data_IF_556643218169
#
_entry.id   IF_556643218169
#
_cell.length_a   1.000
_cell.length_b   1.000
_cell.length_c   1.000
_cell.angle_alpha   90.00
_cell.angle_beta   90.00
_cell.angle_gamma   90.00
#
_symmetry.space_group_name_H-M   'P 1'
#
loop_
_entity.id
_entity.type
_entity.pdbx_description
1 polymer ?
#
# COMPACT_ATOMS: atom_id res chain seq x y z
N UNK A 1 1.73 24.87 -11.33
CA UNK A 1 2.54 24.84 -13.07
C UNK A 1 1.35 24.03 -13.75
N UNK A 2 1.27 24.44 -14.90
CA UNK A 2 1.25 23.95 -16.22
C UNK A 2 1.75 23.70 -16.98
N UNK A 3 2.09 22.12 -17.52
CA UNK A 3 2.92 21.81 -18.32
C UNK A 3 4.41 21.81 -18.77
N UNK A 4 5.18 21.12 -17.86
CA UNK A 4 6.56 21.13 -18.15
C UNK A 4 7.08 19.40 -18.33
N UNK A 5 8.15 19.48 -18.85
CA UNK A 5 9.27 17.93 -19.10
C UNK A 5 10.53 18.52 -17.92
N UNK A 6 10.20 17.71 -16.81
CA UNK A 6 11.43 18.03 -15.95
C UNK A 6 12.15 16.50 -15.86
N UNK A 7 13.99 16.78 -15.82
CA UNK A 7 14.72 15.87 -15.56
C UNK A 7 14.57 14.72 -17.13
N UNK A 8 13.79 15.33 -18.12
CA UNK A 8 13.64 14.47 -19.12
C UNK A 8 14.51 15.39 -20.36
N UNK A 9 15.03 14.79 -21.48
CA UNK A 9 15.04 14.86 -22.83
C UNK A 9 14.31 15.84 -23.44
N UNK A 10 13.79 16.74 -24.07
CA UNK A 10 12.78 17.61 -24.88
C UNK A 10 12.01 16.50 -26.36
N UNK A 11 12.75 15.64 -26.37
CA UNK A 11 12.36 14.32 -27.77
C UNK A 11 11.99 13.31 -27.25
N UNK A 12 12.32 12.62 -25.86
CA UNK A 12 11.75 11.47 -25.86
C UNK A 12 12.29 11.38 -23.58
N UNK A 13 11.26 10.41 -23.06
CA UNK A 13 11.46 10.05 -22.14
C UNK A 13 12.96 8.83 -21.85
N UNK A 14 14.17 9.48 -21.92
CA UNK A 14 14.78 8.89 -22.20
C UNK A 14 15.95 9.02 -21.10
N UNK A 15 16.99 8.65 -20.69
CA UNK A 15 17.97 9.17 -19.33
C UNK A 15 19.11 10.24 -20.80
N UNK A 16 18.86 11.37 -20.17
CA UNK A 16 19.25 12.74 -20.79
C UNK A 16 20.89 12.35 -21.11
N UNK A 17 21.76 11.38 -20.56
CA UNK A 17 23.28 11.05 -21.02
C UNK A 17 23.96 12.46 -20.84
N UNK A 18 24.97 11.82 -20.57
CA UNK A 18 26.42 12.41 -19.55
C UNK A 18 26.18 12.31 -18.36
N UNK A 19 26.76 13.30 -17.70
CA UNK A 19 27.48 13.63 -16.01
C UNK A 19 26.42 14.73 -15.77
N UNK A 20 25.75 15.52 -16.53
CA UNK A 20 24.67 16.87 -15.88
C UNK A 20 23.60 16.45 -15.70
N UNK A 21 23.38 15.88 -14.35
CA UNK A 21 21.84 15.59 -14.03
C UNK A 21 21.20 16.11 -12.49
N UNK A 22 20.28 16.85 -12.54
CA UNK A 22 19.66 17.37 -11.40
C UNK A 22 20.04 16.42 -10.14
N UNK A 23 20.99 16.89 -9.09
CA UNK A 23 21.34 16.19 -8.20
C UNK A 23 20.62 15.95 -6.78
N UNK A 24 18.98 16.82 -7.50
CA UNK A 24 18.27 16.88 -6.11
C UNK A 24 16.77 16.18 -6.52
N UNK A 25 16.20 17.10 -6.23
CA UNK A 25 14.42 16.84 -6.52
C UNK A 25 14.26 17.23 -7.77
N UNK A 26 13.14 16.41 -8.80
CA UNK A 26 12.44 16.78 -10.43
C UNK A 26 11.83 18.21 -9.35
N UNK A 27 11.11 18.14 -9.10
CA UNK A 27 10.20 19.75 -8.02
C UNK A 27 10.43 19.06 -6.66
N UNK A 28 11.36 20.26 -6.06
CA UNK A 28 10.95 20.49 -4.20
C UNK A 28 10.07 22.15 -4.20
N UNK A 29 9.05 21.35 -3.70
CA UNK A 29 7.96 22.09 -2.92
C UNK A 29 8.27 22.48 -1.08
N UNK A 30 8.87 23.67 -1.23
CA UNK A 30 9.11 24.27 0.20
C UNK A 30 8.27 25.12 0.80
N UNK A 31 8.09 25.33 2.32
CA UNK A 31 7.40 26.09 2.78
C UNK A 31 5.71 26.13 2.73
N UNK A 32 5.30 26.81 3.79
CA UNK A 32 3.71 26.84 3.69
C UNK A 32 3.02 26.78 2.38
N UNK A 33 3.64 26.17 1.31
CA UNK A 33 3.42 26.09 0.44
C UNK A 33 2.04 25.60 -0.21
N UNK A 34 1.18 25.85 -1.18
CA UNK A 34 0.01 25.42 -1.33
C UNK A 34 -0.21 25.56 -3.03
N UNK A 35 -0.95 24.98 -3.52
CA UNK A 35 -1.60 25.03 -5.30
C UNK A 35 -1.57 23.28 -5.50
N UNK A 36 -1.16 23.30 -6.90
CA UNK A 36 -1.94 22.49 -8.20
C UNK A 36 -0.58 22.47 -8.97
N UNK A 37 0.00 20.97 -8.78
CA UNK A 37 0.57 20.29 -10.16
C UNK A 37 0.08 18.98 -10.80
N UNK A 38 0.12 19.88 -12.74
CA UNK A 38 -0.41 19.30 -13.00
C UNK A 38 -0.37 19.30 -14.60
N UNK A 39 -0.27 17.95 -15.16
CA UNK A 39 -0.10 17.80 -16.96
C UNK A 39 1.48 18.01 -16.95
N UNK A 40 2.43 17.40 -16.01
CA UNK A 40 4.03 17.36 -15.95
C UNK A 40 4.91 15.90 -16.33
N UNK A 41 5.71 16.06 -16.85
CA UNK A 41 6.16 14.47 -16.49
C UNK A 41 7.26 14.69 -16.16
N UNK A 42 7.47 13.95 -14.84
CA UNK A 42 8.63 13.60 -14.06
C UNK A 42 9.76 12.37 -14.59
N UNK A 43 10.69 12.61 -14.83
CA UNK A 43 11.38 11.36 -14.81
C UNK A 43 13.32 11.84 -14.84
N UNK A 44 13.40 10.89 -14.92
CA UNK A 44 15.14 10.41 -14.12
C UNK A 44 15.93 11.35 -13.12
N UNK A 45 14.83 12.14 -12.60
CA UNK A 45 15.62 12.59 -11.25
C UNK A 45 16.02 12.07 -10.68
N UNK A 46 17.76 12.44 -9.93
CA UNK A 46 18.35 11.91 -9.46
C UNK A 46 17.99 11.31 -8.08
N UNK A 47 17.45 12.26 -7.16
CA UNK A 47 16.47 11.56 -5.77
C UNK A 47 15.24 11.61 -6.56
N UNK A 48 13.98 12.53 -5.68
CA UNK A 48 12.65 12.14 -5.80
C UNK A 48 11.97 13.34 -7.10
N UNK A 49 11.32 12.47 -7.83
CA UNK A 49 10.56 13.25 -8.53
C UNK A 49 9.98 14.37 -8.32
N UNK A 50 9.06 14.10 -7.44
CA UNK A 50 8.48 15.60 -6.51
C UNK A 50 9.31 15.40 -4.98
N UNK A 51 9.32 16.32 -4.15
CA UNK A 51 9.41 16.42 -2.87
C UNK A 51 8.85 17.71 -2.64
N UNK A 52 7.79 16.85 -1.06
CA UNK A 52 6.95 18.52 -0.72
C UNK A 52 7.47 18.26 1.12
N UNK A 53 8.10 19.73 2.06
CA UNK A 53 8.58 19.46 2.99
C UNK A 53 8.83 20.70 3.40
N UNK A 54 8.59 20.56 4.90
CA UNK A 54 9.35 22.70 5.06
C UNK A 54 8.17 23.59 5.77
N UNK A 55 6.60 22.68 5.69
CA UNK A 55 5.35 23.56 5.88
C UNK A 55 4.15 23.23 5.97
N UNK A 56 3.97 23.11 7.72
CA UNK A 56 2.36 22.63 7.45
C UNK A 56 1.57 23.45 7.14
N UNK A 57 0.36 23.36 6.18
CA UNK A 57 -1.05 24.34 6.06
C UNK A 57 -2.02 23.67 5.93
N UNK A 58 -3.29 23.57 5.74
CA UNK A 58 -4.36 23.09 5.76
C UNK A 58 -4.83 23.18 4.02
N UNK A 59 -4.58 23.80 3.18
CA UNK A 59 -4.47 23.83 2.32
C UNK A 59 -3.77 22.77 1.18
N UNK A 60 -2.36 22.08 1.44
CA UNK A 60 -2.02 21.22 0.54
C UNK A 60 -1.64 21.20 -0.70
N UNK A 61 -0.91 20.23 -1.31
CA UNK A 61 -1.21 20.51 -2.89
C UNK A 61 -2.23 19.08 -3.76
N UNK A 62 -2.36 19.25 -4.67
CA UNK A 62 -3.20 18.89 -5.78
C UNK A 62 -2.23 18.32 -6.76
N UNK A 63 -2.08 17.10 -6.95
CA UNK A 63 -0.65 16.62 -7.82
C UNK A 63 -1.92 15.64 -9.14
N UNK A 64 -2.32 16.00 -10.19
CA UNK A 64 -2.54 15.21 -10.48
C UNK A 64 -2.48 15.63 -12.48
N UNK A 65 -2.83 14.60 -12.98
CA UNK A 65 -2.75 14.11 -14.44
C UNK A 65 -0.55 14.50 -14.75
N UNK A 66 -0.23 14.01 -13.49
CA UNK A 66 1.48 14.03 -14.53
C UNK A 66 1.37 12.79 -14.60
N UNK A 67 2.99 12.52 -14.86
CA UNK A 67 3.77 11.10 -15.00
C UNK A 67 4.96 11.40 -14.74
N UNK A 68 5.22 10.26 -13.47
CA UNK A 68 6.52 10.57 -12.98
C UNK A 68 6.91 8.54 -13.23
N UNK A 69 8.38 8.80 -13.66
CA UNK A 69 8.90 7.54 -14.87
C UNK A 69 10.73 7.69 -14.38
N UNK A 70 11.19 6.75 -13.36
CA UNK A 70 12.33 6.37 -13.32
C UNK A 70 13.08 7.63 -12.25
N UNK A 71 12.39 7.97 -11.64
CA UNK A 71 12.65 9.07 -10.46
C UNK A 71 13.50 8.51 -9.63
N UNK A 72 14.69 8.89 -9.00
CA UNK A 72 15.39 8.14 -7.79
C UNK A 72 16.56 7.07 -8.41
N UNK A 73 16.40 7.16 -10.12
CA UNK A 73 17.63 6.44 -11.28
C UNK A 73 18.80 6.10 -9.77
N UNK A 74 19.05 7.22 -9.82
CA UNK A 74 21.06 7.61 -9.51
C UNK A 74 20.85 7.60 -7.81
N UNK A 75 20.17 8.07 -7.04
CA UNK A 75 20.64 8.17 -5.44
C UNK A 75 19.18 7.10 -4.82
N UNK A 76 20.04 6.49 -3.60
CA UNK A 76 18.95 5.77 -2.96
C UNK A 76 18.36 6.33 -2.57
N UNK A 77 17.02 5.33 -2.38
CA UNK A 77 15.80 6.42 -1.53
C UNK A 77 15.06 7.11 -2.07
N UNK A 78 15.10 7.52 -3.25
CA UNK A 78 14.12 7.96 -4.07
C UNK A 78 13.64 7.60 -5.25
N UNK A 79 11.96 8.79 -4.50
CA UNK A 79 10.79 8.05 -4.97
C UNK A 79 10.06 8.63 -5.95
N UNK A 80 9.65 8.73 -7.07
CA UNK A 80 8.45 9.05 -7.58
C UNK A 80 7.71 10.84 -6.59
N UNK A 81 7.33 10.35 -5.70
CA UNK A 81 6.64 11.47 -4.87
C UNK A 81 7.28 11.15 -3.23
N UNK A 82 8.31 12.09 -2.46
CA UNK A 82 8.23 12.18 -1.07
C UNK A 82 7.48 13.17 -0.27
N UNK A 83 6.92 12.56 0.98
CA UNK A 83 6.02 14.09 1.62
C UNK A 83 6.65 13.81 3.09
N UNK A 84 7.09 14.85 3.44
CA UNK A 84 7.86 14.85 4.85
C UNK A 84 8.87 15.16 5.54
N UNK A 85 9.50 14.05 4.56
CA UNK A 85 11.17 14.25 4.75
C UNK A 85 12.11 15.13 5.70
N UNK A 86 11.84 16.08 5.53
CA UNK A 86 12.72 17.00 6.44
C UNK A 86 11.53 17.72 7.19
N UNK A 87 11.05 18.21 7.25
CA UNK A 87 9.29 18.38 8.19
C UNK A 87 8.22 18.92 7.82
N UNK A 88 7.12 19.00 8.75
CA UNK A 88 6.00 18.73 7.88
C UNK A 88 5.36 18.97 6.83
N UNK A 89 4.37 18.44 6.46
CA UNK A 89 3.67 19.45 5.11
C UNK A 89 1.79 19.38 5.19
N UNK A 90 1.64 20.13 4.54
CA UNK A 90 -0.08 20.30 4.55
C UNK A 90 -0.88 19.01 3.71
N UNK A 91 -1.80 18.06 3.90
CA UNK A 91 -2.17 17.25 3.29
C UNK A 91 -1.88 17.32 1.41
N UNK A 92 -1.94 16.13 1.38
CA UNK A 92 -1.62 15.58 -0.62
C UNK A 92 -3.38 15.06 -0.95
N UNK A 93 -3.41 15.45 -1.78
CA UNK A 93 -4.28 14.68 -2.68
C UNK A 93 -3.80 14.54 -4.42
N UNK A 94 -3.14 13.20 -4.20
CA UNK A 94 -2.29 12.25 -5.51
C UNK A 94 -3.54 11.87 -6.21
N UNK A 95 -3.88 12.36 -7.43
CA UNK A 95 -4.99 11.92 -8.22
C UNK A 95 -4.70 11.92 -9.91
N UNK A 96 -5.15 10.66 -10.34
CA UNK A 96 -5.16 10.17 -11.70
C UNK A 96 -3.95 10.59 -12.74
N UNK A 97 -2.74 9.87 -11.38
CA UNK A 97 -1.05 10.05 -12.14
C UNK A 97 -0.88 8.60 -12.35
N UNK A 98 0.26 8.94 -13.67
CA UNK A 98 0.93 7.55 -13.84
C UNK A 98 2.31 7.70 -13.21
N UNK A 99 2.34 6.69 -11.95
CA UNK A 99 3.28 6.83 -11.43
C UNK A 99 4.53 5.19 -11.71
N UNK A 100 5.67 5.38 -12.10
CA UNK A 100 6.26 4.43 -12.66
C UNK A 100 7.37 4.03 -12.69
N UNK A 101 7.97 2.72 -12.53
CA UNK A 101 9.36 2.85 -11.76
C UNK A 101 10.29 3.54 -11.41
N UNK A 102 9.94 3.97 -10.46
CA UNK A 102 10.61 4.53 -9.13
C UNK A 102 12.09 3.96 -8.79
N UNK A 103 12.83 3.99 -8.39
CA UNK A 103 14.34 3.61 -8.23
C UNK A 103 13.76 2.82 -6.60
N UNK A 104 13.22 3.80 -6.00
CA UNK A 104 12.47 3.44 -4.16
C UNK A 104 10.94 2.99 -4.25
N UNK A 105 10.48 3.86 -4.21
CA UNK A 105 8.60 3.49 -3.65
C UNK A 105 8.05 4.60 -4.97
N UNK A 106 6.77 4.38 -5.45
CA UNK A 106 5.71 5.56 -6.02
C UNK A 106 5.44 6.19 -5.35
N UNK A 107 5.35 6.38 -4.09
CA UNK A 107 4.76 7.47 -3.20
C UNK A 107 5.76 6.86 -1.51
N UNK A 108 6.06 7.82 -0.99
CA UNK A 108 6.61 7.65 0.52
C UNK A 108 5.90 9.23 1.33
N UNK A 109 5.36 8.45 2.69
CA UNK A 109 4.64 9.44 3.24
C UNK A 109 5.49 9.37 5.02
N UNK A 110 6.07 10.51 5.19
CA UNK A 110 6.94 10.19 6.86
C UNK A 110 5.23 10.16 7.80
N UNK A 111 5.46 9.40 8.66
CA UNK A 111 4.93 9.38 9.89
C UNK A 111 4.76 10.34 10.43
N UNK A 112 3.99 10.94 10.70
CA UNK A 112 2.99 11.93 11.63
C UNK A 112 4.06 13.30 11.17
N UNK A 113 4.25 13.68 10.13
CA UNK A 113 4.69 14.63 9.42
C UNK A 113 4.04 15.11 7.92
N UNK A 114 2.84 14.39 7.70
CA UNK A 114 2.00 14.31 6.77
C UNK A 114 0.26 14.84 6.90
N UNK A 115 0.10 15.85 6.28
CA UNK A 115 -1.96 15.83 6.36
C UNK A 115 -1.73 16.56 7.65
N UNK A 116 -0.79 18.04 7.82
CA UNK A 116 -0.90 18.66 9.34
C UNK A 116 -2.78 19.48 8.43
N UNK A 117 -3.84 19.60 9.63
CA UNK A 117 -4.68 20.37 8.77
C UNK A 117 -5.79 19.51 8.17
N UNK A 118 -5.30 18.25 7.78
CA UNK A 118 -6.27 17.53 7.01
C UNK A 118 -5.95 16.17 6.53
N UNK A 119 -6.39 15.77 5.65
CA UNK A 119 -6.69 14.49 5.24
C UNK A 119 -5.36 13.69 3.53
N UNK A 120 -4.93 13.25 3.57
CA UNK A 120 -4.19 13.06 2.58
C UNK A 120 -4.64 11.89 1.74
N UNK A 121 -4.56 12.39 0.45
CA UNK A 121 -5.83 11.29 -0.87
C UNK A 121 -4.81 10.97 -1.92
N UNK A 122 -4.63 9.27 -2.19
CA UNK A 122 -4.03 8.65 -2.92
C UNK A 122 -5.21 8.39 -3.81
N UNK A 123 -5.07 8.85 -5.14
CA UNK A 123 -6.92 8.15 -5.69
C UNK A 123 -6.95 8.10 -7.47
N UNK A 124 -7.03 7.33 -7.71
CA UNK A 124 -7.41 6.83 -9.22
C UNK A 124 -6.06 7.17 -9.75
N UNK A 125 -4.91 6.44 -9.62
CA UNK A 125 -3.72 6.45 -10.34
C UNK A 125 -3.24 5.27 -10.68
N UNK A 126 -2.14 5.19 -11.26
CA UNK A 126 -1.40 4.08 -11.90
C UNK A 126 -0.57 3.77 -11.25
N UNK A 127 0.25 3.10 -10.45
CA UNK A 127 1.28 2.63 -9.59
C UNK A 127 1.66 1.07 -10.57
N UNK A 128 2.97 1.40 -11.08
CA UNK A 128 3.70 0.21 -11.85
C UNK A 128 4.77 -0.23 -11.89
N UNK A 129 5.44 -0.95 -11.07
CA UNK A 129 6.60 -1.12 -11.71
C UNK A 129 8.08 -0.52 -10.97
N UNK A 130 7.40 0.18 -9.60
CA UNK A 130 7.85 0.95 -8.41
C UNK A 130 9.04 -0.07 -7.99
N UNK A 131 10.27 0.16 -7.74
CA UNK A 131 11.13 -0.39 -7.30
C UNK A 131 12.24 -0.61 -7.60
N UNK A 132 12.31 -0.58 -9.19
CA UNK A 132 12.75 -1.52 -10.44
C UNK A 132 13.66 -0.30 -11.07
N UNK A 133 12.78 1.30 -10.95
CA UNK A 133 13.55 1.99 -11.62
C UNK A 133 15.25 2.13 -11.81
N UNK A 134 16.13 1.82 -11.26
CA UNK A 134 17.75 2.02 -11.88
C UNK A 134 18.07 0.75 -12.46
N UNK A 135 18.98 0.83 -13.46
CA UNK A 135 20.05 0.38 -14.16
C UNK A 135 21.46 0.57 -13.53
N UNK A 136 21.58 1.42 -12.41
CA UNK A 136 22.97 1.10 -11.65
C UNK A 136 23.35 0.41 -10.51
N UNK A 137 24.83 0.00 -9.97
CA UNK A 137 25.35 -0.17 -8.89
C UNK A 137 24.36 0.33 -7.63
N UNK A 138 24.17 1.72 -8.00
CA UNK A 138 23.15 2.26 -6.73
C UNK A 138 22.00 1.44 -6.04
N UNK A 139 21.63 0.14 -6.18
CA UNK A 139 20.79 -1.41 -5.83
C UNK A 139 21.03 -1.14 -4.63
N UNK A 140 21.69 -0.60 -3.70
CA UNK A 140 21.26 -0.40 -2.39
C UNK A 140 20.11 -0.21 -2.29
N UNK A 141 19.53 -1.52 -2.30
CA UNK A 141 17.83 -1.79 -2.80
C UNK A 141 17.07 -1.49 -0.67
N UNK A 142 16.62 -0.08 -0.51
CA UNK A 142 16.02 0.04 0.68
C UNK A 142 14.79 -0.58 0.78
N UNK A 143 13.90 0.00 -0.17
CA UNK A 143 12.18 -0.24 -1.08
C UNK A 143 12.16 -0.70 -1.61
N UNK A 144 10.55 -0.70 -1.86
CA UNK A 144 9.97 -1.28 -3.05
C UNK A 144 8.44 -0.92 -3.70
N UNK A 145 7.94 -0.39 -2.63
CA UNK A 145 6.37 -0.24 -2.95
C UNK A 145 5.47 0.65 -3.52
N UNK A 146 4.33 0.52 -4.22
CA UNK A 146 3.86 1.67 -4.65
C UNK A 146 3.61 2.81 -4.03
N UNK A 147 3.50 2.59 -2.80
CA UNK A 147 3.01 3.40 -1.65
C UNK A 147 3.49 3.16 -0.14
N UNK A 148 4.51 3.97 0.33
CA UNK A 148 4.80 3.65 1.52
C UNK A 148 4.41 4.62 2.54
N UNK A 149 4.25 4.09 3.66
CA UNK A 149 4.18 5.16 5.54
C UNK A 149 5.31 4.81 6.06
N UNK A 150 6.05 5.57 6.01
CA UNK A 150 7.52 5.13 6.05
C UNK A 150 7.70 6.27 7.91
N UNK A 151 8.27 4.93 9.22
CA UNK A 151 8.53 5.34 10.07
C UNK A 151 10.33 5.50 9.83
N UNK A 152 10.88 6.79 10.62
CA UNK A 152 11.92 6.71 10.95
C UNK A 152 12.56 6.64 12.00
N UNK A 153 12.24 7.09 13.09
CA UNK A 153 12.78 6.99 14.64
C UNK A 153 11.88 5.76 15.80
N UNK A 154 11.03 4.95 15.36
CA UNK A 154 10.35 4.08 15.78
C UNK A 154 9.10 5.27 16.86
N UNK A 155 9.05 6.16 17.32
CA UNK A 155 8.16 6.96 17.77
C UNK A 155 7.27 8.05 17.13
N UNK A 156 7.20 8.33 16.10
CA UNK A 156 6.17 9.06 15.49
C UNK A 156 4.96 8.14 15.32
N UNK A 157 4.09 9.02 14.85
CA UNK A 157 2.80 8.41 14.94
C UNK A 157 1.46 9.73 14.16
N UNK A 158 1.21 8.51 13.52
CA UNK A 158 -0.03 9.23 12.26
C UNK A 158 -1.04 8.30 12.47
N UNK A 159 -2.04 9.42 13.15
CA UNK A 159 -3.97 9.10 13.20
C UNK A 159 -4.36 9.29 12.01
N UNK A 160 -4.07 10.30 10.92
CA UNK A 160 -5.27 10.34 9.76
C UNK A 160 -5.71 9.63 9.52
N UNK A 161 -6.80 10.14 9.06
CA UNK A 161 -7.83 8.80 8.07
C UNK A 161 -7.31 9.07 6.29
N UNK A 162 -6.16 8.54 6.26
CA UNK A 162 -5.83 8.65 4.66
C UNK A 162 -6.54 7.99 4.09
N UNK A 163 -6.77 8.67 2.91
CA UNK A 163 -7.56 7.33 1.94
C UNK A 163 -6.80 6.97 0.64
N UNK A 164 -6.31 5.99 0.72
CA UNK A 164 -5.81 5.26 -0.40
C UNK A 164 -7.04 4.56 -1.75
N UNK A 165 -7.52 5.20 -2.64
CA UNK A 165 -8.97 4.37 -3.05
C UNK A 165 -8.44 3.93 -4.76
N UNK A 166 -9.29 3.51 -5.41
CA UNK A 166 -9.65 3.25 -6.80
C UNK A 166 -8.06 3.33 -7.39
N UNK A 167 -6.95 2.89 -6.79
CA UNK A 167 -6.01 3.19 -7.51
C UNK A 167 -5.69 1.50 -8.33
N UNK A 168 -4.84 1.63 -9.21
CA UNK A 168 -4.35 0.66 -10.00
C UNK A 168 -2.55 -0.05 -9.83
N UNK A 169 -2.56 -0.94 -8.64
CA UNK A 169 -1.27 -1.09 -8.23
C UNK A 169 -0.52 -2.69 -8.62
N UNK A 170 0.58 -2.73 -9.03
CA UNK A 170 0.71 -3.99 -9.89
C UNK A 170 2.53 -3.82 -10.18
N UNK A 171 3.21 -4.77 -9.91
CA UNK A 171 4.25 -5.64 -10.46
C UNK A 171 5.69 -3.96 -8.99
N UNK A 172 4.79 -4.04 -8.17
CA UNK A 172 5.63 -3.43 -7.74
C UNK A 172 6.94 -4.02 -7.45
N UNK A 173 8.20 -4.00 -6.71
CA UNK A 173 9.22 -4.80 -6.33
C UNK A 173 8.99 -5.37 -4.93
N UNK A 174 8.43 -4.37 -4.03
CA UNK A 174 7.58 -5.25 -2.66
C UNK A 174 6.67 -4.97 -2.61
N UNK A 175 5.77 -5.17 -1.78
CA UNK A 175 4.53 -4.92 -1.65
C UNK A 175 3.59 -3.95 -2.29
N UNK A 176 2.47 -3.65 -2.60
CA UNK A 176 2.03 -2.49 -3.48
C UNK A 176 1.75 -1.91 -2.44
N UNK A 177 1.10 -1.89 -1.32
CA UNK A 177 0.95 -0.57 -0.05
C UNK A 177 1.78 -1.23 1.39
N UNK A 178 2.42 -0.44 1.73
CA UNK A 178 2.82 -0.69 3.31
C UNK A 178 2.27 0.06 4.11
N UNK A 179 1.98 0.03 5.00
CA UNK A 179 1.72 0.77 6.68
C UNK A 179 2.24 0.46 7.44
N UNK A 180 3.49 1.34 7.48
CA UNK A 180 4.33 1.23 8.68
C UNK A 180 4.47 1.54 10.14
N UNK A 181 4.58 0.66 11.02
CA UNK A 181 4.41 0.79 12.46
C UNK A 181 4.45 2.63 12.70
N UNK A 182 3.66 2.86 13.94
CA UNK A 182 3.25 3.82 13.93
C UNK A 182 2.00 4.30 13.14
N UNK A 183 1.71 4.18 11.99
CA UNK A 183 0.60 4.65 11.22
C UNK A 183 -0.86 4.27 11.37
N UNK A 184 -1.89 4.47 11.46
CA UNK A 184 -2.94 4.15 12.18
C UNK A 184 -4.05 4.96 11.16
N UNK A 185 -5.37 4.26 11.27
CA UNK A 185 -6.79 4.81 10.41
C UNK A 185 -6.63 4.97 9.01
N UNK A 186 -5.58 4.36 8.03
CA UNK A 186 -5.81 4.54 6.39
C UNK A 186 -7.15 3.63 6.36
N UNK A 187 -7.66 4.46 5.52
CA UNK A 187 -8.58 3.75 4.87
C UNK A 187 -8.08 3.40 3.51
N UNK A 188 -7.85 2.05 3.10
CA UNK A 188 -7.26 1.44 1.82
C UNK A 188 -8.58 0.64 1.53
N UNK A 189 -9.23 1.37 -0.06
CA UNK A 189 -10.36 0.51 -0.29
C UNK A 189 -10.64 0.79 -2.08
N UNK A 190 -10.72 -0.38 -2.55
CA UNK A 190 -11.35 -0.78 -3.38
C UNK A 190 -10.38 -0.28 -4.68
N UNK A 191 -8.71 -0.63 -4.38
CA UNK A 191 -7.67 -0.73 -4.89
C UNK A 191 -7.53 -1.66 -5.62
N UNK A 192 -6.96 -1.84 -6.85
CA UNK A 192 -7.02 -3.38 -8.03
C UNK A 192 -5.27 -2.95 -7.18
N UNK A 193 -5.35 -4.22 -6.30
CA UNK A 193 -3.37 -4.62 -5.87
C UNK A 193 -3.26 -6.52 -6.96
N UNK A 194 -2.59 -6.32 -7.38
CA UNK A 194 -1.42 -7.58 -8.44
C UNK A 194 -0.45 -7.78 -8.48
N UNK A 195 -0.09 -8.99 -8.93
CA UNK A 195 1.29 -9.16 -8.87
C UNK A 195 2.56 -8.32 -8.07
N UNK A 196 1.97 -7.93 -7.36
CA UNK A 196 3.47 -7.06 -6.59
C UNK A 196 4.51 -8.03 -5.46
N UNK A 197 5.74 -7.43 -5.33
CA UNK A 197 6.53 -8.24 -4.91
C UNK A 197 7.38 -8.84 -5.91
N UNK A 198 7.67 -8.74 -7.25
CA UNK A 198 8.09 -8.76 -8.48
C UNK A 198 9.51 -9.38 -7.96
N UNK A 199 10.08 -8.95 -6.53
CA UNK A 199 11.30 -9.40 -6.98
C UNK A 199 11.73 -9.13 -5.67
N UNK A 200 11.66 -10.38 -4.52
CA UNK A 200 12.26 -10.87 -2.86
C UNK A 200 13.33 -10.19 -2.76
N UNK A 201 13.73 -8.91 -2.44
CA UNK A 201 14.25 -8.14 -1.66
C UNK A 201 14.63 -8.62 -0.40
N UNK A 202 13.35 -8.54 0.73
CA UNK A 202 13.83 -9.13 2.08
C UNK A 202 13.82 -10.48 2.16
N UNK A 203 14.53 -11.05 2.99
CA UNK A 203 14.21 -12.57 3.75
C UNK A 203 13.21 -13.00 4.55
N UNK A 204 12.41 -11.77 4.91
CA UNK A 204 11.31 -11.02 5.91
C UNK A 204 9.84 -11.71 5.51
N UNK A 205 9.52 -11.65 3.74
CA UNK A 205 8.35 -10.75 3.74
C UNK A 205 7.93 -9.70 2.41
N UNK A 206 6.82 -9.23 2.78
CA UNK A 206 7.16 -8.13 1.68
C UNK A 206 6.49 -7.89 0.67
N UNK A 207 5.23 -9.08 0.25
CA UNK A 207 5.06 -8.98 -1.27
C UNK A 207 3.66 -8.90 -0.91
N UNK A 208 3.06 -8.52 -0.23
CA UNK A 208 1.70 -8.77 -0.06
C UNK A 208 0.83 -7.03 -0.77
N UNK A 209 -0.54 -7.22 -1.36
CA UNK A 209 -1.43 -6.18 -2.04
C UNK A 209 -1.16 -5.15 -0.64
N UNK A 210 -1.55 -5.76 0.52
CA UNK A 210 -1.66 -4.40 1.61
C UNK A 210 -0.71 -5.39 2.34
N UNK A 211 0.09 -4.86 3.14
CA UNK A 211 1.11 -4.89 4.22
C UNK A 211 1.01 -4.26 5.26
N UNK A 212 0.67 -4.69 6.18
CA UNK A 212 1.14 -3.90 7.59
C UNK A 212 2.28 -4.29 8.70
N UNK A 213 3.01 -3.44 8.89
CA UNK A 213 4.06 -3.93 9.39
C UNK A 213 3.39 -4.22 11.14
N UNK A 214 4.18 -5.36 11.16
CA UNK A 214 3.86 -6.11 12.64
C UNK A 214 4.48 -5.87 13.88
N UNK A 215 5.51 -4.79 13.48
CA UNK A 215 6.70 -5.53 14.70
C UNK A 215 7.40 -3.95 14.80
N UNK A 216 7.43 -3.19 15.93
CA UNK A 216 7.93 -1.74 16.16
C UNK A 216 9.24 -1.66 16.03
N UNK A 217 9.81 -2.90 15.28
CA UNK A 217 11.43 -2.34 15.04
C UNK A 217 11.69 -2.41 13.39
N UNK A 218 10.51 -2.17 12.88
CA UNK A 218 10.87 -2.25 11.23
C UNK A 218 10.77 -0.69 11.11
N UNK A 219 11.68 -0.03 11.23
CA UNK A 219 11.82 1.36 10.98
C UNK A 219 13.31 1.62 10.46
N UNK A 220 13.30 2.63 9.95
CA UNK A 220 14.84 3.24 9.55
C UNK A 220 15.96 3.44 10.24
N UNK A 221 15.72 4.09 11.68
CA UNK A 221 16.60 3.85 12.60
C UNK A 221 17.36 2.91 13.69
N UNK A 222 16.33 1.92 13.17
CA UNK A 222 16.41 0.54 14.25
C UNK A 222 18.12 0.05 14.08
N UNK A 223 18.41 0.40 15.09
CA UNK A 223 19.87 -0.28 15.21
C UNK A 223 19.18 -2.32 15.53
N UNK A 224 20.38 -3.08 14.41
CA UNK A 224 20.29 -4.19 14.15
C UNK A 224 20.35 -5.02 15.52
N UNK A 225 19.39 -5.15 16.76
CA UNK A 225 19.48 -5.21 18.10
C UNK A 225 18.54 -6.35 18.04
N UNK A 226 18.24 -7.43 17.16
CA UNK A 226 17.91 -8.49 17.20
C UNK A 226 18.44 -8.98 16.53
N UNK A 227 19.63 -9.68 16.42
CA UNK A 227 20.17 -11.59 15.47
C UNK A 227 19.36 -12.13 14.74
N UNK A 228 18.31 -11.63 14.44
CA UNK A 228 17.82 -12.27 13.23
C UNK A 228 17.50 -11.20 11.67
N UNK A 229 18.06 -9.94 12.17
CA UNK A 229 18.40 -9.19 10.93
C UNK A 229 17.89 -7.59 10.29
N UNK A 230 16.42 -7.09 10.99
CA UNK A 230 15.95 -6.26 10.82
C UNK A 230 16.03 -4.71 10.79
N UNK A 231 17.01 -4.49 10.96
CA UNK A 231 17.37 -3.48 11.47
C UNK A 231 17.19 -2.04 10.72
N UNK A 232 17.96 -2.42 9.39
CA UNK A 232 18.31 -1.22 8.53
C UNK A 232 18.08 -1.81 6.90
N UNK A 233 18.09 -2.72 6.66
CA UNK A 233 17.65 -3.14 5.58
C UNK A 233 15.86 -3.45 4.69
N UNK A 234 14.93 -3.51 5.53
CA UNK A 234 13.98 -4.23 5.58
C UNK A 234 13.25 -3.14 5.57
N UNK A 235 12.97 -2.07 5.86
CA UNK A 235 12.19 -0.69 6.05
C UNK A 235 11.46 -0.63 5.08
N UNK A 236 10.25 -0.45 4.90
CA UNK A 236 9.56 -0.09 3.51
C UNK A 236 9.28 -1.14 2.76
N UNK A 237 9.67 -2.36 2.78
CA UNK A 237 9.73 -3.39 1.98
C UNK A 237 8.24 -4.14 2.55
N UNK A 238 7.77 -4.63 3.86
CA UNK A 238 6.86 -4.65 4.32
C UNK A 238 7.44 -5.97 5.24
N UNK A 239 6.82 -6.65 5.92
CA UNK A 239 6.95 -7.70 6.85
C UNK A 239 6.22 -8.92 6.67
N UNK A 240 5.25 -9.24 5.57
CA UNK A 240 4.92 -10.21 5.21
C UNK A 240 3.34 -10.55 6.47
N UNK A 241 2.85 -11.33 6.24
CA UNK A 241 1.17 -11.53 6.75
C UNK A 241 1.21 -11.19 7.98
N UNK A 242 0.44 -10.86 8.42
CA UNK A 242 0.58 -10.40 10.14
C UNK A 242 -0.63 -11.35 10.76
N UNK A 243 -0.45 -12.07 11.11
CA UNK A 243 -1.53 -13.42 11.37
C UNK A 243 -2.55 -12.56 12.16
N UNK A 244 -3.82 -13.09 12.27
CA UNK A 244 -5.13 -12.39 12.86
C UNK A 244 -4.60 -13.01 14.59
N UNK A 245 -4.93 -11.71 15.38
CA UNK A 245 -4.53 -12.04 16.93
C UNK A 245 -5.59 -12.09 17.42
N UNK A 246 -7.02 -11.54 16.86
CA UNK A 246 -8.11 -11.63 17.75
C UNK A 246 -8.44 -10.25 18.72
N UNK A 247 -7.35 -9.75 18.70
CA UNK A 247 -7.17 -8.27 19.26
C UNK A 247 -6.60 -7.13 18.13
N UNK A 248 -6.99 -5.89 18.72
CA UNK A 248 -6.44 -4.41 18.35
C UNK A 248 -4.80 -4.13 18.75
N UNK A 249 -4.31 -3.57 17.58
CA UNK A 249 -2.48 -3.37 18.74
C UNK A 249 -2.32 -2.30 18.32
N UNK A 250 -1.89 -1.28 18.36
CA UNK A 250 -1.44 -0.05 18.30
C UNK A 250 -0.06 -0.56 17.95
N UNK A 251 0.74 -1.72 18.21
CA UNK A 251 2.12 -1.91 18.11
C UNK A 251 2.27 -2.22 16.97
N UNK A 252 1.43 -2.33 15.87
CA UNK A 252 1.28 -2.43 14.22
C UNK A 252 0.66 -1.34 13.50
N UNK A 253 1.04 -1.19 12.29
CA UNK A 253 0.56 -0.45 11.43
C UNK A 253 -0.98 -0.63 11.39
N UNK A 254 -1.74 0.41 11.04
CA UNK A 254 -3.28 0.58 11.01
C UNK A 254 -3.54 -0.42 12.23
N UNK A 255 -3.05 -0.23 13.45
CA UNK A 255 -3.84 -1.11 14.87
C UNK A 255 -3.82 -2.57 14.72
N UNK A 256 -3.25 -3.01 13.94
CA UNK A 256 -3.08 -4.33 13.88
C UNK A 256 -4.45 -5.27 13.17
N UNK A 257 -5.21 -4.47 12.30
CA UNK A 257 -6.57 -4.54 11.98
C UNK A 257 -6.72 -5.92 11.45
N UNK A 258 -7.23 -6.77 12.13
CA UNK A 258 -7.12 -8.23 11.56
C UNK A 258 -8.33 -8.07 10.30
N UNK A 259 -7.61 -9.15 9.33
CA UNK A 259 -8.18 -9.52 8.62
C UNK A 259 -9.76 -10.86 8.28
N UNK A 260 -10.59 -10.09 7.93
CA UNK A 260 -11.78 -10.98 7.15
C UNK A 260 -11.27 -12.98 6.95
N UNK A 261 -11.94 -13.82 7.50
CA UNK A 261 -11.13 -15.19 7.41
C UNK A 261 -13.00 -15.65 6.72
N UNK A 262 -12.87 -16.39 5.83
CA UNK A 262 -13.97 -17.20 4.85
C UNK A 262 -14.34 -18.61 5.34
N UNK A 263 -15.31 -18.68 6.24
CA UNK A 263 -15.31 -20.07 7.06
C UNK A 263 -16.47 -20.81 5.68
N UNK A 264 -17.05 -19.96 4.73
CA UNK A 264 -18.00 -20.37 3.26
C UNK A 264 -17.73 -19.84 2.28
N UNK A 265 -17.56 -20.23 0.95
CA UNK A 265 -17.29 -19.28 -0.42
C UNK A 265 -18.13 -19.98 -1.61
N UNK A 266 -19.76 -19.66 -1.51
CA UNK A 266 -19.94 -20.90 -2.41
C UNK A 266 -20.50 -20.23 -3.59
N UNK A 267 -20.71 -21.03 -4.69
CA UNK A 267 -21.15 -20.63 -6.08
C UNK A 267 -22.31 -21.37 -6.08
N UNK A 268 -23.50 -20.28 -6.14
CA UNK A 268 -24.78 -20.76 -6.07
C UNK A 268 -25.18 -20.69 -7.35
N UNK A 269 -24.98 -19.65 -8.39
CA UNK A 269 -25.25 -19.72 -9.85
C UNK A 269 -24.02 -18.59 -10.81
N UNK A 270 -24.20 -18.80 -11.72
CA UNK A 270 -23.16 -17.72 -12.37
C UNK A 270 -22.86 -16.07 -12.36
N UNK A 271 -24.46 -16.13 -11.77
CA UNK A 271 -24.61 -14.72 -10.91
C UNK A 271 -25.03 -14.35 -9.40
N UNK A 272 -24.38 -15.50 -8.75
CA UNK A 272 -24.68 -15.24 -7.36
C UNK A 272 -23.56 -16.01 -6.21
N UNK A 273 -23.18 -15.55 -5.27
CA UNK A 273 -22.41 -16.36 -4.36
C UNK A 273 -22.91 -16.10 -3.05
N UNK A 274 -22.86 -17.00 -2.07
CA UNK A 274 -23.14 -17.11 -0.61
C UNK A 274 -21.92 -17.18 0.30
N UNK A 275 -21.33 -16.01 1.16
CA UNK A 275 -19.80 -16.15 2.08
C UNK A 275 -20.86 -15.93 3.46
N UNK A 276 -19.98 -16.53 3.96
CA UNK A 276 -20.03 -16.69 5.67
C UNK A 276 -18.59 -16.68 6.24
N UNK A 277 -18.60 -15.89 7.42
CA UNK A 277 -17.32 -15.42 7.61
C UNK A 277 -17.36 -14.97 9.18
N UNK A 278 -16.18 -14.63 9.60
CA UNK A 278 -15.74 -13.34 10.62
C UNK A 278 -14.31 -12.19 10.61
N UNK A 279 -13.92 -11.51 11.49
CA UNK A 279 -13.01 -10.94 11.47
C UNK A 279 -12.24 -11.14 12.69
N UNK A 280 -10.86 -11.60 12.61
CA UNK A 280 -10.18 -11.72 13.77
C UNK A 280 -9.70 -13.00 14.32
N UNK A 281 -9.39 -13.70 15.48
CA UNK A 281 -8.91 -15.50 15.67
C UNK A 281 -9.73 -16.68 15.82
N UNK A 282 -11.17 -15.60 15.89
CA UNK A 282 -12.45 -16.73 15.67
C UNK A 282 -13.40 -16.03 15.80
N UNK A 283 -14.87 -16.84 15.63
CA UNK A 283 -15.99 -16.09 15.72
C UNK A 283 -16.63 -15.26 16.85
N UNK A 284 -16.99 -14.37 16.63
CA UNK A 284 -17.71 -13.51 18.49
C UNK A 284 -16.97 -12.53 18.63
N UNK A 285 -16.04 -11.99 18.15
CA UNK A 285 -15.14 -11.12 18.55
C UNK A 285 -15.55 -9.52 18.20
N UNK A 286 -16.51 -8.81 19.42
CA UNK A 286 -17.03 -7.93 19.16
C UNK A 286 -15.99 -6.75 18.71
N UNK A 287 -14.48 -6.75 19.00
CA UNK A 287 -13.92 -6.03 19.17
C UNK A 287 -13.73 -5.58 17.08
N UNK A 288 -14.50 -6.53 16.81
CA UNK A 288 -14.46 -5.69 14.97
C UNK A 288 -15.92 -5.62 14.59
N UNK A 289 -16.63 -5.27 15.67
CA UNK A 289 -18.34 -5.12 15.55
C UNK A 289 -18.37 -3.71 14.43
N UNK A 290 -19.35 -3.72 13.15
CA UNK A 290 -19.42 -2.57 12.34
C UNK A 290 -18.53 -2.36 11.16
N UNK A 291 -16.92 -3.31 11.24
CA UNK A 291 -16.38 -3.38 10.60
C UNK A 291 -16.75 -3.85 9.02
N UNK A 292 -16.17 -2.39 8.02
CA UNK A 292 -16.46 -2.34 6.63
C UNK A 292 -15.52 -3.41 6.07
N UNK A 293 -16.17 -4.56 5.39
CA UNK A 293 -15.45 -5.77 4.50
C UNK A 293 -15.83 -5.76 3.17
N UNK A 294 -14.41 -5.21 2.24
CA UNK A 294 -14.05 -5.76 1.21
C UNK A 294 -14.07 -6.67 0.32
N UNK A 295 -14.70 -7.45 -0.41
CA UNK A 295 -14.33 -8.93 -0.84
C UNK A 295 -13.71 -8.59 -2.41
N UNK A 296 -12.91 -9.43 -3.15
CA UNK A 296 -11.90 -9.57 -3.87
C UNK A 296 -12.09 -11.01 -4.54
N UNK A 297 -11.83 -10.57 -5.98
CA UNK A 297 -11.77 -12.05 -6.46
C UNK A 297 -9.94 -11.93 -6.43
N UNK A 298 -8.91 -12.71 -6.22
CA UNK A 298 -7.79 -12.83 -5.89
C UNK A 298 -7.03 -12.99 -7.15
N UNK A 299 -6.17 -12.38 -7.17
CA UNK A 299 -4.91 -12.73 -7.47
C UNK A 299 -3.47 -13.38 -7.00
N UNK A 300 -3.79 -14.48 -7.05
CA UNK A 300 -2.64 -15.50 -5.90
C UNK A 300 -0.97 -15.65 -7.46
N UNK A 301 -0.02 -14.99 -6.73
CA UNK A 301 1.22 -15.14 -7.83
C UNK A 301 2.25 -16.37 -7.19
N UNK A 302 1.61 -16.82 -5.92
CA UNK A 302 2.24 -17.75 -4.88
C UNK A 302 3.27 -17.02 -3.91
N UNK A 303 3.22 -15.84 -3.82
CA UNK A 303 4.58 -15.08 -3.09
C UNK A 303 4.43 -14.67 -1.50
N UNK A 304 2.48 -14.93 -1.17
CA UNK A 304 2.23 -14.45 -0.38
C UNK A 304 1.86 -15.30 1.01
N UNK A 305 2.57 -16.36 1.13
CA UNK A 305 2.14 -17.40 2.22
C UNK A 305 1.73 -16.84 3.76
N UNK A 306 1.47 -17.18 4.56
CA UNK A 306 1.19 -16.73 5.79
C UNK A 306 0.43 -17.84 7.04
N UNK A 307 0.14 -17.48 8.36
CA UNK A 307 -0.33 -17.71 8.82
C UNK A 307 -1.94 -17.61 9.41
N UNK A 308 -2.86 -18.08 9.48
CA UNK A 308 -4.14 -17.61 9.19
C UNK A 308 -4.58 -16.76 10.89
N UNK A 309 -4.05 -17.60 11.59
CA UNK A 309 -4.24 -17.31 13.35
C UNK A 309 -3.17 -17.31 13.66
N UNK A 310 -2.46 -16.12 14.53
CA UNK A 310 -1.47 -16.22 15.46
C UNK A 310 -1.14 -18.17 16.38
N UNK A 311 -0.05 -18.70 16.04
CA UNK A 311 0.40 -19.94 16.22
C UNK A 311 -0.49 -21.13 15.74
N UNK A 312 -1.43 -21.09 15.02
CA UNK A 312 -1.83 -22.09 14.17
C UNK A 312 -1.04 -22.93 13.42
N UNK A 313 0.59 -22.68 13.28
CA UNK A 313 1.04 -23.60 12.73
C UNK A 313 1.21 -23.40 11.38
N UNK A 314 -0.08 -23.18 10.34
CA UNK A 314 -0.09 -23.08 9.29
C UNK A 314 0.50 -21.98 8.07
N UNK A 315 0.77 -22.43 6.83
CA UNK A 315 1.45 -20.97 5.63
C UNK A 315 0.36 -21.45 4.76
N UNK A 316 -0.81 -20.81 4.58
CA UNK A 316 -1.42 -20.77 3.71
C UNK A 316 -1.30 -19.35 2.49
N UNK A 317 -2.40 -19.59 1.55
CA UNK A 317 -2.15 -18.21 0.93
C UNK A 317 -2.99 -16.95 0.96
N UNK A 318 -1.89 -15.91 1.20
CA UNK A 318 -3.24 -14.46 1.13
C UNK A 318 -2.79 -13.65 0.05
N UNK A 319 -2.98 -13.84 -0.71
CA UNK A 319 -2.93 -13.36 -2.66
C UNK A 319 -3.79 -11.76 -2.40
N UNK A 320 -3.51 -11.13 -3.43
CA UNK A 320 -3.74 -9.80 -3.36
C UNK A 320 -5.49 -9.78 -3.94
N UNK A 321 -6.01 -8.24 -3.69
CA UNK A 321 -7.46 -8.40 -4.77
C UNK A 321 -7.30 -7.30 -5.47
N UNK A 322 -7.40 -8.26 -6.91
CA UNK A 322 -6.72 -8.01 -7.90
C UNK A 322 -8.80 -6.90 -8.44
N UNK A 323 -9.75 -7.64 -8.31
CA UNK A 323 -11.39 -7.27 -8.71
C UNK A 323 -12.24 -7.10 -7.97
N UNK A 324 -12.03 -5.88 -7.05
CA UNK A 324 -13.44 -5.67 -6.76
C UNK A 324 -14.52 -6.00 -6.64
N UNK A 325 -15.03 -7.07 -5.76
CA UNK A 325 -16.88 -7.75 -6.02
C UNK A 325 -17.70 -6.50 -4.80
N UNK A 326 -17.70 -6.52 -3.71
CA UNK A 326 -18.56 -5.85 -3.26
C UNK A 326 -17.89 -5.34 -1.60
N UNK A 327 -19.19 -4.78 -0.93
CA UNK A 327 -18.88 -4.37 0.62
C UNK A 327 -19.75 -4.76 1.67
N UNK A 328 -18.97 -5.68 2.51
CA UNK A 328 -20.25 -6.33 3.32
C UNK A 328 -19.98 -5.09 4.79
N UNK A 329 -20.57 -5.75 5.67
CA UNK A 329 -20.60 -4.88 7.48
C UNK A 329 -20.89 -5.92 8.39
N UNK A 330 -19.40 -5.95 8.80
CA UNK A 330 -19.89 -6.95 10.17
C UNK A 330 -20.66 -6.55 11.01
N UNK A 331 -21.48 -7.77 11.63
CA UNK A 331 -22.39 -7.90 12.74
C UNK A 331 -21.84 -7.38 13.94
N UNK A 332 -22.83 -7.52 15.32
CA UNK A 332 -22.18 -6.72 16.67
C UNK A 332 -20.95 -7.99 17.42
N UNK A 333 -20.63 -9.01 16.56
CA UNK A 333 -19.91 -10.24 17.16
C UNK A 333 -18.82 -10.49 15.86
N UNK A 334 -18.89 -9.59 14.74
CA UNK A 334 -17.67 -9.31 14.22
C UNK A 334 -18.01 -10.51 12.89
N UNK A 335 -19.08 -10.88 13.02
CA UNK A 335 -19.27 -11.77 11.60
C UNK A 335 -19.88 -11.27 11.00
N UNK A 336 -19.81 -12.29 9.57
CA UNK A 336 -21.03 -11.67 8.32
C UNK A 336 -21.12 -12.99 7.39
N UNK A 337 -22.49 -13.04 6.82
CA UNK A 337 -23.36 -13.82 6.00
C UNK A 337 -23.90 -12.65 4.85
N UNK A 338 -23.70 -13.28 3.85
CA UNK A 338 -24.40 -12.75 2.71
C UNK A 338 -24.35 -13.58 1.52
N UNK A 339 -24.96 -13.18 0.70
CA UNK A 339 -25.48 -13.67 -0.50
C UNK A 339 -24.95 -12.25 -1.67
N UNK A 340 -24.00 -12.45 -2.42
CA UNK A 340 -23.69 -11.85 -3.38
C UNK A 340 -24.11 -11.65 -4.59
N UNK A 341 -24.59 -10.69 -5.44
CA UNK A 341 -24.58 -10.35 -6.84
C UNK A 341 -23.58 -10.26 -7.38
N UNK A 342 -23.44 -11.24 -8.96
CA UNK A 342 -21.90 -10.52 -9.67
C UNK A 342 -22.38 -9.47 -9.95
N UNK A 343 -21.45 -8.39 -10.10
CA UNK A 343 -21.18 -7.15 -10.78
C UNK A 343 -21.51 -7.32 -12.03
N UNK A 344 -22.18 -6.22 -12.72
CA UNK A 344 -22.42 -6.01 -14.12
C UNK A 344 -21.18 -6.28 -15.09
N UNK A 345 -21.01 -7.28 -15.76
CA UNK A 345 -20.22 -7.96 -16.59
C UNK A 345 -19.25 -9.17 -15.87
N UNK A 346 -19.57 -9.37 -14.90
CA UNK A 346 -18.62 -10.42 -13.72
C UNK A 346 -19.40 -11.72 -13.95
N UNK A 347 -18.54 -12.68 -14.33
CA UNK A 347 -19.21 -14.07 -14.26
C UNK A 347 -18.46 -15.06 -12.61
N UNK A 348 -19.25 -15.14 -11.67
CA UNK A 348 -18.53 -16.40 -10.62
C UNK A 348 -18.44 -17.79 -11.71
N UNK A 349 -17.23 -18.37 -11.27
CA UNK A 349 -17.15 -19.77 -11.96
C UNK A 349 -16.33 -20.66 -10.76
N UNK A 350 -16.12 -21.84 -10.79
CA UNK A 350 -15.47 -22.68 -9.75
C UNK A 350 -14.08 -22.89 -9.96
N UNK A 351 -13.91 -22.69 -11.26
CA UNK A 351 -12.41 -23.39 -12.08
C UNK A 351 -11.54 -21.79 -11.67
N UNK A 352 -10.42 -22.32 -11.15
CA UNK A 352 -9.41 -21.50 -10.70
C UNK A 352 -9.85 -19.80 -9.94
N UNK A 353 -11.34 -19.94 -9.63
CA UNK A 353 -11.46 -18.70 -8.45
C UNK A 353 -11.28 -18.64 -7.20
N UNK A 354 -10.87 -17.55 -6.69
CA UNK A 354 -10.81 -17.42 -4.82
C UNK A 354 -10.94 -16.44 -4.74
N UNK A 355 -11.73 -16.08 -3.65
CA UNK A 355 -11.31 -15.00 -2.69
C UNK A 355 -10.78 -14.65 -1.59
N UNK A 356 -10.51 -12.99 -1.55
CA UNK A 356 -10.17 -12.92 -0.73
C UNK A 356 -10.60 -11.89 0.07
N UNK A 357 -10.33 -10.76 1.01
CA UNK A 357 -11.27 -9.70 1.54
C UNK A 357 -10.52 -8.87 2.77
N UNK A 358 -10.61 -7.48 2.72
CA UNK A 358 -10.02 -6.79 3.16
C UNK A 358 -10.81 -6.29 4.51
N UNK A 359 -10.56 -5.65 6.19
CA UNK A 359 -11.44 -5.13 6.84
C UNK A 359 -11.04 -3.99 6.80
N UNK A 360 -12.35 -2.93 7.57
CA UNK A 360 -11.52 -1.42 7.85
C UNK A 360 -12.53 -1.27 8.91
N UNK A 361 -11.73 -0.24 10.06
CA UNK A 361 -12.02 -0.04 10.74
C UNK A 361 -12.29 1.26 11.32
N UNK A 362 -13.17 2.00 11.66
CA UNK A 362 -12.78 3.77 12.13
C UNK A 362 -12.00 3.59 13.14
N UNK A 363 -10.88 4.28 13.17
CA UNK A 363 -9.76 4.80 14.41
C UNK A 363 -8.81 3.51 14.22
N UNK A 364 -9.03 2.03 14.03
CA UNK A 364 -7.90 1.45 13.77
C UNK A 364 -7.28 1.27 12.47
N UNK A 365 -8.07 1.13 11.21
CA UNK A 365 -7.16 1.21 9.70
C UNK A 365 -7.85 0.49 8.85
N UNK A 366 -7.22 0.22 7.75
CA UNK A 366 -7.80 -1.01 7.08
C UNK A 366 -6.81 -2.49 7.45
N UNK A 367 -7.18 -3.88 7.14
CA UNK A 367 -6.47 -4.71 7.77
C UNK A 367 -5.25 -5.14 6.00
N UNK A 368 -4.53 -6.09 6.46
CA UNK A 368 -3.99 -7.20 5.19
C UNK A 368 -5.29 -7.55 4.22
N UNK A 369 -5.45 -8.62 3.46
CA UNK A 369 -6.03 -9.46 2.17
C UNK A 369 -5.78 -10.38 3.02
N UNK A 370 -7.05 -11.04 3.65
CA UNK A 370 -7.40 -12.46 4.37
C UNK A 370 -6.98 -13.91 3.78
N UNK A 371 -7.02 -14.73 4.19
CA UNK A 371 -6.70 -15.89 3.01
C UNK A 371 -7.26 -16.44 2.10
N UNK A 372 -6.63 -16.33 0.97
CA UNK A 372 -7.77 -17.25 0.15
C UNK A 372 -9.04 -18.55 0.22
N UNK A 373 -10.35 -18.13 -0.72
CA UNK A 373 -10.62 -18.66 -0.05
C UNK A 373 -11.34 -19.30 -1.83
N UNK A 374 -11.38 -20.49 -1.72
CA UNK A 374 -11.60 -21.04 -3.34
C UNK A 374 -13.39 -21.05 -3.48
N UNK A 375 -13.95 -20.51 -4.17
CA UNK A 375 -14.91 -20.75 -4.70
C UNK A 375 -15.47 -22.12 -4.89
N UNK A 376 -16.71 -22.74 -4.17
CA UNK A 376 -17.19 -24.19 -4.19
C UNK A 376 -18.64 -23.78 -4.51
N UNK A 377 -18.58 -25.19 -5.48
CA UNK A 377 -20.01 -25.24 -6.17
C UNK A 377 -21.37 -25.16 -4.91
N UNK A 378 -22.34 -24.49 -4.58
CA UNK A 378 -23.51 -25.82 -3.58
C UNK A 378 -23.94 -26.78 -4.02
N UNK A 379 -24.02 -27.84 -2.60
CA UNK A 379 -24.40 -29.26 -2.83
C UNK A 379 -25.72 -29.30 -3.14
#
# INVERSE_FOLDING_TARGET
MIGNLIGVTALAVADPGGTAYNPAFGLGVKGLSYGIVRYNLFGYAAGSGLNYSGGANTAGLLITGNEFVQNGYRVVGGDAMTFGDQASTGPVKVTYNLITTSNSDGIQFEIGQTGAGGINVVRNNTFFDNGNGSTSLARAQLEGAAILYLQRNGTNVGTSADSIVFNRIYQSQASGIVVGYGQRNVIISRNSTFTNGTAKNSPTGGNLGIDIISQSNYYVGASNALGNGHGATDYGNGDGVTANTGTLSTAFGNSGMNYPIFTTARYNTSSNITVTGYIGSSSGQTAFAGATIEIYFVDDDGNNNGATVAGDGLNVPHGEGQTYLTTLTADANGRFNASINAPSGVVFSTTGQSLTATAYLPGSGTSEFGTNAPLQPCL
#
